data_IF_309182719513
#
_entry.id   IF_309182719513
#
_cell.length_a   1.000
_cell.length_b   1.000
_cell.length_c   1.000
_cell.angle_alpha   90.00
_cell.angle_beta   90.00
_cell.angle_gamma   90.00
#
_symmetry.space_group_name_H-M   'P 1'
#
loop_
_entity.id
_entity.type
_entity.pdbx_description
1 polymer ?
#
# COMPACT_ATOMS: atom_id res chain seq x y z
N UNK A 1 -23.91 10.24 18.13
CA UNK A 1 -22.94 11.38 17.40
C UNK A 1 -23.51 12.60 18.14
N UNK A 2 -24.48 12.66 18.01
CA UNK A 2 -25.17 14.08 18.40
C UNK A 2 -25.03 14.43 19.80
N UNK A 3 -24.92 13.29 21.14
CA UNK A 3 -24.62 14.02 22.04
C UNK A 3 -22.67 14.10 22.27
N UNK A 4 -22.06 13.82 21.30
CA UNK A 4 -20.52 13.57 21.76
C UNK A 4 -19.91 15.15 22.07
N UNK A 5 -19.09 15.57 22.84
CA UNK A 5 -18.34 17.10 23.27
C UNK A 5 -18.11 17.35 21.60
N UNK A 6 -17.68 16.17 20.75
CA UNK A 6 -17.12 16.58 19.23
C UNK A 6 -18.21 17.05 17.90
N UNK A 7 -19.83 16.54 18.28
CA UNK A 7 -20.29 16.78 17.37
C UNK A 7 -20.76 17.46 16.10
N UNK A 8 -20.24 19.02 16.51
CA UNK A 8 -19.76 19.47 14.96
C UNK A 8 -18.61 19.42 13.80
N UNK A 9 -18.12 19.07 14.97
CA UNK A 9 -16.93 18.41 13.45
C UNK A 9 -16.68 16.73 12.98
N UNK A 10 -17.72 15.88 13.63
CA UNK A 10 -17.80 14.53 13.84
C UNK A 10 -19.05 14.40 12.82
N UNK A 11 -20.36 15.00 12.86
CA UNK A 11 -21.24 15.03 12.15
C UNK A 11 -21.21 15.17 10.54
N UNK A 12 -20.38 16.37 10.01
CA UNK A 12 -20.08 16.30 8.43
C UNK A 12 -19.25 14.94 7.93
N UNK A 13 -18.02 14.47 9.06
CA UNK A 13 -17.68 13.53 8.11
C UNK A 13 -18.03 12.56 8.19
N UNK A 14 -18.98 11.64 9.33
CA UNK A 14 -19.94 10.65 9.25
C UNK A 14 -20.67 10.85 8.03
N UNK A 15 -21.52 12.02 7.67
CA UNK A 15 -22.28 12.15 6.60
C UNK A 15 -21.46 12.19 5.18
N UNK A 16 -20.36 12.78 5.00
CA UNK A 16 -19.42 12.31 4.25
C UNK A 16 -19.38 10.82 3.95
N UNK A 17 -19.39 9.57 4.50
CA UNK A 17 -18.61 8.05 4.55
C UNK A 17 -20.19 7.71 4.27
N UNK A 18 -21.73 8.29 4.71
CA UNK A 18 -22.47 7.46 4.54
C UNK A 18 -22.85 8.23 3.37
N UNK A 19 -22.90 9.05 2.46
CA UNK A 19 -23.38 9.57 0.84
C UNK A 19 -22.44 8.64 0.25
N UNK A 20 -21.22 8.60 0.76
CA UNK A 20 -20.01 7.45 -0.36
C UNK A 20 -20.50 6.32 -0.78
N UNK A 21 -21.47 5.44 0.98
CA UNK A 21 -22.07 4.43 0.83
C UNK A 21 -23.36 4.12 0.41
N UNK A 22 -24.00 5.27 0.27
CA UNK A 22 -25.77 5.18 0.14
C UNK A 22 -25.94 4.34 -1.06
N UNK A 23 -25.35 4.35 -2.47
CA UNK A 23 -25.77 3.66 -3.21
C UNK A 23 -25.29 1.83 -3.14
N UNK A 24 -24.81 1.42 -2.22
CA UNK A 24 -24.26 0.13 -1.70
C UNK A 24 -24.74 -0.40 -0.35
N UNK A 25 -25.66 -1.04 -0.81
CA UNK A 25 -26.90 -1.32 0.37
C UNK A 25 -26.02 -2.49 1.39
N UNK A 26 -25.03 -3.23 1.04
CA UNK A 26 -24.13 -3.97 1.32
C UNK A 26 -23.04 -3.55 3.03
N UNK A 27 -22.73 -2.19 2.93
CA UNK A 27 -21.94 -1.36 3.43
C UNK A 27 -22.92 -0.75 4.73
N UNK A 28 -24.14 -0.44 4.37
CA UNK A 28 -25.36 0.03 5.11
C UNK A 28 -25.67 -1.31 6.20
N UNK A 29 -25.89 -2.62 5.57
CA UNK A 29 -26.15 -3.74 6.42
C UNK A 29 -25.54 -3.56 7.14
N UNK A 30 -24.22 -3.81 6.64
CA UNK A 30 -22.81 -4.07 7.68
C UNK A 30 -22.77 -3.23 8.97
N UNK A 31 -22.71 -1.87 8.81
CA UNK A 31 -22.90 -0.85 9.85
C UNK A 31 -23.99 -1.27 10.96
N UNK A 32 -25.13 -1.52 10.34
CA UNK A 32 -26.47 -2.12 10.86
C UNK A 32 -26.63 -3.54 11.55
N UNK A 33 -25.96 -4.29 11.21
CA UNK A 33 -26.02 -5.55 11.87
C UNK A 33 -24.54 -5.84 13.52
N UNK A 34 -23.74 -4.66 12.65
CA UNK A 34 -22.39 -4.64 13.97
C UNK A 34 -22.39 -3.21 14.57
N UNK A 35 -23.32 -3.74 15.35
CA UNK A 35 -23.55 -1.87 16.12
C UNK A 35 -21.89 -1.61 16.63
N UNK A 36 -20.97 -2.10 17.16
CA UNK A 36 -19.71 -2.38 17.50
C UNK A 36 -18.70 -1.66 16.09
N UNK A 37 -18.45 -2.17 14.90
CA UNK A 37 -18.11 -1.74 13.57
C UNK A 37 -19.15 0.09 13.92
N UNK A 38 -19.47 0.42 13.98
CA UNK A 38 -20.52 1.53 13.88
C UNK A 38 -19.63 2.38 15.34
N UNK A 39 -19.98 2.09 16.47
CA UNK A 39 -19.40 2.56 17.49
C UNK A 39 -17.97 2.91 17.12
N UNK A 40 -16.93 2.30 16.75
CA UNK A 40 -15.76 2.23 16.24
C UNK A 40 -15.48 2.87 15.38
N UNK A 41 -16.46 2.69 14.51
CA UNK A 41 -16.06 3.97 13.06
C UNK A 41 -16.42 5.16 13.63
N UNK A 42 -17.15 5.61 14.17
CA UNK A 42 -17.01 7.00 14.79
C UNK A 42 -16.54 7.73 16.02
N UNK A 43 -15.46 7.07 16.62
CA UNK A 43 -14.77 7.21 17.85
C UNK A 43 -13.68 7.17 16.54
N UNK A 44 -12.94 6.77 15.58
CA UNK A 44 -11.97 6.76 15.42
C UNK A 44 -12.18 8.14 14.18
N UNK A 45 -13.32 8.51 13.46
CA UNK A 45 -13.69 9.44 13.14
C UNK A 45 -13.42 10.60 13.43
N UNK A 46 -14.35 10.49 14.78
CA UNK A 46 -14.34 11.98 16.29
C UNK A 46 -12.61 12.35 15.95
N UNK A 47 -11.76 11.50 16.30
CA UNK A 47 -10.07 11.46 16.47
C UNK A 47 -9.35 11.87 15.38
N UNK A 48 -9.91 11.46 14.21
CA UNK A 48 -9.07 11.67 12.89
C UNK A 48 -9.90 11.98 11.74
N UNK A 49 -9.71 13.20 11.31
CA UNK A 49 -9.46 13.47 9.53
C UNK A 49 -9.60 12.53 8.87
N UNK A 50 -8.32 12.24 8.69
CA UNK A 50 -7.39 11.31 8.11
C UNK A 50 -7.76 10.15 7.85
N UNK A 51 -8.59 9.23 8.61
CA UNK A 51 -9.39 7.66 8.66
C UNK A 51 -10.75 8.56 8.22
N UNK A 52 -11.41 9.34 8.65
CA UNK A 52 -12.46 9.84 7.75
C UNK A 52 -12.49 10.04 6.05
N UNK A 53 -11.69 10.34 5.69
CA UNK A 53 -10.80 10.84 4.27
C UNK A 53 -10.88 9.46 4.17
N UNK A 54 -9.89 8.49 4.17
CA UNK A 54 -9.79 7.37 3.84
C UNK A 54 -10.91 6.40 4.35
N UNK A 55 -11.83 6.12 4.78
CA UNK A 55 -12.93 5.73 4.76
C UNK A 55 -13.92 5.77 3.38
N UNK A 56 -14.01 7.04 3.72
CA UNK A 56 -15.21 8.33 2.51
C UNK A 56 -14.50 7.55 1.48
N UNK A 57 -12.88 7.87 0.77
CA UNK A 57 -12.45 7.31 -0.23
C UNK A 57 -12.40 5.70 -0.70
N UNK A 58 -12.64 5.01 0.10
CA UNK A 58 -12.49 3.46 0.15
C UNK A 58 -13.39 2.64 0.81
N UNK A 59 -14.51 3.23 0.91
CA UNK A 59 -15.46 2.03 1.88
C UNK A 59 -15.43 0.40 2.02
N UNK A 60 -14.49 -0.14 1.45
CA UNK A 60 -14.40 -1.56 1.44
C UNK A 60 -13.50 -1.28 2.72
N UNK A 61 -12.81 -0.80 3.01
CA UNK A 61 -12.37 -0.07 4.63
C UNK A 61 -12.90 -0.29 5.79
N UNK A 62 -14.56 -0.42 5.38
CA UNK A 62 -15.40 -0.90 6.54
C UNK A 62 -15.34 -2.05 7.18
N UNK A 63 -14.71 -3.04 6.48
CA UNK A 63 -14.64 -4.54 6.51
C UNK A 63 -13.45 -4.81 7.41
N UNK A 64 -12.41 -3.83 7.34
CA UNK A 64 -11.61 -3.83 8.77
C UNK A 64 -11.99 -3.21 9.83
N UNK A 65 -12.84 -2.61 10.16
CA UNK A 65 -13.86 -2.47 11.66
C UNK A 65 -14.58 -3.47 12.10
N UNK A 66 -15.17 -5.00 11.22
CA UNK A 66 -14.77 -5.85 11.85
C UNK A 66 -14.11 -7.03 12.84
N UNK A 67 -12.65 -6.57 12.11
CA UNK A 67 -11.63 -6.92 12.90
C UNK A 67 -11.22 -6.30 13.96
N UNK A 68 -12.05 -6.15 15.20
CA UNK A 68 -11.38 -5.07 16.32
C UNK A 68 -10.41 -5.94 17.13
N UNK A 69 -9.47 -6.72 17.04
CA UNK A 69 -8.19 -7.59 16.89
C UNK A 69 -6.97 -7.26 16.29
N UNK A 70 -7.08 -7.32 15.15
CA UNK A 70 -6.28 -6.69 14.07
C UNK A 70 -6.11 -5.12 14.32
N UNK A 71 -7.02 -4.26 15.05
CA UNK A 71 -7.30 -3.23 14.55
C UNK A 71 -6.21 -2.43 16.08
N UNK A 72 -6.57 -3.58 17.04
CA UNK A 72 -6.34 -3.02 18.37
C UNK A 72 -4.60 -3.87 18.72
N UNK A 73 -4.17 -4.85 17.65
CA UNK A 73 -2.89 -5.32 17.37
C UNK A 73 -2.48 -5.61 16.11
N UNK A 74 -1.79 -4.30 15.78
CA UNK A 74 -1.08 -4.46 14.29
C UNK A 74 0.07 -5.63 14.68
N UNK A 75 0.31 -6.34 13.64
CA UNK A 75 0.93 -7.47 12.85
C UNK A 75 2.63 -6.63 13.06
N UNK A 76 3.82 -6.93 13.86
CA UNK A 76 5.04 -6.73 13.91
C UNK A 76 5.20 -6.52 12.59
N UNK A 77 5.97 -4.74 12.23
CA UNK A 77 6.32 -4.10 11.54
C UNK A 77 6.92 -5.14 10.04
N UNK A 78 7.62 -6.26 10.49
CA UNK A 78 8.79 -6.82 9.90
C UNK A 78 8.05 -7.53 9.27
N UNK A 79 6.44 -7.97 9.36
CA UNK A 79 5.53 -8.87 8.90
C UNK A 79 4.80 -8.43 7.84
N UNK A 80 4.85 -7.06 7.15
CA UNK A 80 4.04 -6.72 6.31
C UNK A 80 4.73 -7.52 4.67
N UNK A 81 5.71 -7.38 5.11
CA UNK A 81 6.29 -8.25 3.72
C UNK A 81 5.72 -9.74 3.02
N UNK A 82 5.75 -10.36 4.15
CA UNK A 82 5.44 -11.74 4.22
C UNK A 82 3.55 -11.22 4.20
N UNK A 83 2.74 -10.36 5.09
CA UNK A 83 1.38 -10.81 4.93
C UNK A 83 0.57 -10.07 3.20
N UNK A 84 1.72 -8.97 2.76
CA UNK A 84 1.46 -8.58 1.12
C UNK A 84 1.63 -9.36 0.03
N UNK A 85 3.01 -10.15 0.27
CA UNK A 85 2.92 -11.66 -0.53
C UNK A 85 1.95 -13.02 -0.35
N UNK A 86 1.41 -13.49 0.58
CA UNK A 86 0.31 -14.07 0.51
C UNK A 86 -1.23 -13.06 1.06
N UNK A 87 -1.12 -12.02 0.60
CA UNK A 87 -2.63 -11.67 0.10
C UNK A 87 -2.46 -11.42 -1.43
N UNK A 88 -1.28 -11.13 -2.07
CA UNK A 88 -1.21 -11.24 -3.88
C UNK A 88 -1.00 -12.25 -4.37
N UNK A 89 -0.53 -13.70 -3.85
CA UNK A 89 -1.13 -14.87 -4.33
C UNK A 89 -2.49 -15.46 -4.17
N UNK A 90 -3.04 -14.55 -3.75
CA UNK A 90 -5.04 -14.69 -3.65
C UNK A 90 -5.08 -14.34 -5.23
N UNK A 91 -4.70 -13.52 -6.00
CA UNK A 91 -4.46 -12.14 -6.58
C UNK A 91 -4.81 -13.58 -8.14
N UNK A 92 -5.18 -13.41 -9.29
CA UNK A 92 -4.93 -13.70 -10.54
C UNK A 92 -3.35 -13.05 -11.28
N UNK A 93 -2.31 -14.04 -11.58
CA UNK A 93 -1.27 -13.79 -11.67
C UNK A 93 -1.05 -13.04 -12.61
N UNK A 94 -2.07 -13.18 -13.74
CA UNK A 94 -1.80 -12.49 -15.05
C UNK A 94 -2.47 -11.21 -15.79
N UNK A 95 -2.79 -10.72 -14.37
CA UNK A 95 -3.35 -9.36 -14.53
C UNK A 95 -3.17 -8.54 -13.86
N UNK A 96 -2.07 -7.73 -15.08
CA UNK A 96 -1.66 -6.58 -13.62
C UNK A 96 -2.51 -5.47 -13.36
N UNK A 97 -3.45 -5.14 -13.71
CA UNK A 97 -4.38 -4.05 -13.73
C UNK A 97 -4.85 -4.42 -11.56
N UNK A 98 -5.50 -5.91 -11.42
CA UNK A 98 -5.52 -6.15 -10.36
C UNK A 98 -4.51 -6.41 -9.77
N UNK A 99 -3.14 -6.81 -9.64
CA UNK A 99 -2.24 -6.82 -9.15
C UNK A 99 -2.06 -5.46 -8.02
N UNK A 100 -2.25 -4.37 -9.17
CA UNK A 100 -2.13 -2.93 -8.93
C UNK A 100 -2.97 -2.29 -7.89
N UNK A 101 -4.39 -3.19 -7.99
CA UNK A 101 -4.73 -2.67 -6.95
C UNK A 101 -4.95 -3.10 -5.62
N UNK A 102 -4.57 -4.40 -5.67
CA UNK A 102 -4.77 -5.12 -4.57
C UNK A 102 -3.30 -4.83 -3.74
N UNK A 103 -2.48 -4.38 -4.52
CA UNK A 103 -0.87 -3.63 -3.96
C UNK A 103 -1.62 -2.37 -3.21
N UNK A 104 -2.46 -1.72 -3.67
CA UNK A 104 -3.71 -0.33 -3.05
C UNK A 104 -4.19 -0.78 -2.06
N UNK A 105 -5.21 -1.74 -2.24
CA UNK A 105 -5.79 -2.30 -1.08
C UNK A 105 -5.39 -2.45 0.18
N UNK A 106 -4.12 -3.51 0.00
CA UNK A 106 -3.63 -3.91 1.43
C UNK A 106 -2.99 -2.10 1.23
N UNK A 107 -2.28 -1.59 1.00
CA UNK A 107 -1.56 -0.15 1.21
C UNK A 107 -2.79 0.60 1.88
N UNK A 108 -4.42 0.70 1.60
CA UNK A 108 -5.08 1.65 2.75
C UNK A 108 -5.34 0.78 3.65
N UNK A 109 -6.04 -0.91 3.95
CA UNK A 109 -5.92 -1.65 4.90
C UNK A 109 -4.83 -1.32 6.08
N UNK A 110 -3.66 -1.82 5.58
CA UNK A 110 -2.63 -1.63 6.36
C UNK A 110 -2.31 -0.45 7.23
N UNK A 111 -2.91 1.03 6.37
CA UNK A 111 -2.93 2.34 6.77
C UNK A 111 -3.98 2.90 7.63
N UNK A 112 -5.10 1.98 7.84
CA UNK A 112 -5.93 2.03 8.37
C UNK A 112 -5.68 1.65 9.94
N UNK A 113 -5.45 0.21 10.02
CA UNK A 113 -4.96 -0.71 10.50
C UNK A 113 -3.70 0.20 11.71
N UNK A 114 -2.38 1.15 11.03
CA UNK A 114 -1.51 1.87 11.62
C UNK A 114 -2.09 3.20 12.40
N UNK A 115 -3.27 3.78 11.56
CA UNK A 115 -3.73 4.86 12.14
C UNK A 115 -4.84 4.37 13.19
N UNK A 116 -5.59 3.44 13.18
CA UNK A 116 -6.79 3.15 14.47
C UNK A 116 -5.54 2.68 15.93
N UNK A 117 -4.97 2.00 15.62
CA UNK A 117 -3.25 2.05 16.36
C UNK A 117 -2.67 3.14 17.45
N UNK A 118 -2.69 3.76 16.33
CA UNK A 118 -2.04 5.22 16.82
C UNK A 118 -3.21 5.69 17.65
N UNK A 119 -4.04 6.02 17.35
CA UNK A 119 -5.51 6.85 17.58
C UNK A 119 -5.63 6.41 19.12
N UNK A 120 -6.14 4.43 19.01
CA UNK A 120 -6.44 3.97 20.48
C UNK A 120 -5.32 3.90 21.58
N UNK A 121 -3.80 4.80 21.38
CA UNK A 121 -3.13 4.47 22.18
C UNK A 121 -1.92 3.36 22.14
N UNK A 122 -2.59 2.14 21.35
CA UNK A 122 -1.86 0.93 21.56
C UNK A 122 -0.34 1.07 20.76
N UNK A 123 -0.43 1.80 19.51
CA UNK A 123 1.25 2.34 19.22
C UNK A 123 1.54 3.70 19.08
N UNK A 124 2.68 3.74 19.68
CA UNK A 124 3.58 4.69 20.15
C UNK A 124 3.71 5.46 18.82
N UNK A 125 3.48 6.78 19.09
CA UNK A 125 4.11 7.63 17.90
C UNK A 125 5.75 7.37 16.96
N UNK A 126 6.51 6.90 17.81
CA UNK A 126 7.42 6.89 16.82
C UNK A 126 7.65 5.35 16.52
N UNK A 127 6.57 4.27 16.75
CA UNK A 127 6.70 2.99 16.62
C UNK A 127 5.54 3.23 14.84
N UNK A 128 4.91 4.62 15.08
CA UNK A 128 3.87 4.63 13.68
C UNK A 128 5.13 4.49 12.54
N UNK A 129 6.07 5.53 12.57
CA UNK A 129 6.81 5.64 11.28
C UNK A 129 8.00 4.42 11.03
N UNK A 130 8.11 3.25 12.35
CA UNK A 130 8.97 2.20 11.66
C UNK A 130 7.96 1.24 10.92
N UNK A 131 6.49 1.10 11.08
CA UNK A 131 5.19 0.47 10.49
C UNK A 131 5.14 1.07 9.19
N UNK A 132 4.68 2.58 8.92
CA UNK A 132 5.05 2.91 7.46
C UNK A 132 5.79 2.98 7.04
N UNK A 133 7.65 3.20 7.15
CA UNK A 133 8.40 2.48 7.11
C UNK A 133 8.44 1.19 6.10
N UNK A 134 8.30 0.18 6.97
CA UNK A 134 8.03 -1.11 6.51
C UNK A 134 7.31 -1.41 5.48
N UNK A 135 6.33 -0.70 5.93
CA UNK A 135 4.56 -1.23 4.51
C UNK A 135 5.34 -0.84 3.49
N UNK A 136 6.03 0.51 3.19
CA UNK A 136 6.50 1.08 2.20
C UNK A 136 7.69 0.32 1.46
N UNK A 137 8.58 0.00 1.94
CA UNK A 137 9.39 -1.08 1.81
C UNK A 137 9.00 -2.23 1.45
N UNK A 138 7.83 -3.04 1.63
CA UNK A 138 7.50 -4.03 1.30
C UNK A 138 6.55 -3.75 0.08
N UNK A 139 6.03 -3.07 -0.13
CA UNK A 139 4.98 -1.90 -1.12
C UNK A 139 6.67 -2.14 -2.37
N UNK A 140 6.95 -1.23 -2.41
CA UNK A 140 8.61 -0.73 -3.16
C UNK A 140 9.08 -2.97 -3.33
N UNK A 141 9.40 -3.40 -2.85
CA UNK A 141 9.68 -4.75 -2.97
C UNK A 141 8.92 -5.51 -4.01
N UNK A 142 7.67 -5.83 -3.62
CA UNK A 142 6.45 -6.08 -4.71
C UNK A 142 6.33 -5.73 -5.98
N UNK A 143 6.48 -4.08 -6.38
CA UNK A 143 6.27 -3.41 -7.20
C UNK A 143 7.57 -3.64 -8.07
N UNK A 144 8.91 -3.58 -7.85
CA UNK A 144 10.31 -3.86 -8.45
C UNK A 144 10.00 -5.15 -8.74
N UNK A 145 9.27 -6.32 -7.82
CA UNK A 145 9.32 -7.71 -8.52
C UNK A 145 8.69 -7.88 -9.43
N UNK A 146 7.31 -7.28 -9.57
CA UNK A 146 6.64 -7.08 -10.88
C UNK A 146 6.77 -6.61 -12.05
N UNK A 147 7.71 -5.19 -11.86
CA UNK A 147 8.09 -4.70 -12.87
C UNK A 147 9.45 -5.72 -13.30
N UNK A 148 10.31 -6.16 -12.55
CA UNK A 148 11.34 -7.22 -13.22
C UNK A 148 10.64 -8.41 -13.86
N UNK A 149 9.66 -8.65 -13.69
CA UNK A 149 8.79 -10.16 -14.18
C UNK A 149 8.19 -10.02 -15.74
N UNK A 150 7.50 -8.25 -15.70
CA UNK A 150 7.39 -8.02 -17.23
C UNK A 150 7.99 -7.55 -18.19
N UNK A 151 9.75 -6.84 -17.55
CA UNK A 151 10.73 -6.87 -18.64
C UNK A 151 11.14 -8.08 -18.86
N UNK A 152 11.66 -8.55 -17.73
CA UNK A 152 12.29 -10.01 -18.03
C UNK A 152 11.73 -10.99 -19.01
N UNK A 153 10.21 -11.31 -19.19
CA UNK A 153 9.16 -11.84 -20.12
C UNK A 153 9.84 -11.25 -21.62
N UNK A 154 9.78 -9.97 -21.44
CA UNK A 154 9.98 -9.41 -22.99
C UNK A 154 11.37 -9.50 -23.46
N UNK A 155 12.31 -9.13 -22.56
CA UNK A 155 13.69 -9.13 -22.92
C UNK A 155 14.75 -9.96 -22.44
N UNK A 156 14.71 -10.77 -22.18
CA UNK A 156 15.35 -11.42 -21.46
C UNK A 156 15.93 -11.11 -19.80
N UNK A 157 16.87 -11.47 -19.31
CA UNK A 157 17.19 -10.86 -18.09
C UNK A 157 18.81 -10.59 -18.90
N UNK A 158 19.45 -9.55 -17.90
CA UNK A 158 21.17 -9.44 -18.46
C UNK A 158 22.04 -11.06 -17.78
N UNK A 159 23.18 -11.20 -19.12
CA UNK A 159 23.42 -12.58 -19.25
C UNK A 159 24.41 -12.80 -17.97
N UNK A 160 25.56 -11.04 -17.67
CA UNK A 160 26.04 -11.00 -16.40
C UNK A 160 25.15 -12.04 -15.04
N UNK A 161 24.05 -11.80 -15.14
CA UNK A 161 23.70 -12.15 -13.42
C UNK A 161 23.40 -13.78 -12.90
N UNK A 162 23.97 -14.03 -11.90
CA UNK A 162 23.25 -15.36 -10.99
C UNK A 162 21.71 -15.40 -11.28
N UNK A 163 21.60 -16.36 -10.68
CA UNK A 163 20.45 -17.28 -11.07
C UNK A 163 19.66 -16.39 -9.49
N UNK A 164 18.47 -15.72 -9.62
CA UNK A 164 17.84 -14.96 -8.48
C UNK A 164 18.60 -13.25 -8.45
N UNK A 165 19.33 -13.03 -9.07
CA UNK A 165 20.29 -12.00 -8.32
C UNK A 165 19.30 -11.27 -9.74
N UNK A 166 19.70 -9.32 -9.05
CA UNK A 166 18.87 -8.51 -10.13
C UNK A 166 20.06 -7.21 -9.89
N UNK A 167 21.35 -7.60 -9.39
CA UNK A 167 21.99 -6.10 -9.56
C UNK A 167 21.33 -4.91 -9.59
N UNK A 168 20.26 -4.73 -8.59
CA UNK A 168 19.27 -3.64 -9.04
C UNK A 168 18.63 -3.26 -7.54
N UNK A 169 19.35 -1.98 -6.89
CA UNK A 169 19.03 -1.15 -5.53
C UNK A 169 18.22 -0.07 -5.63
N UNK A 170 16.99 -0.30 -4.53
CA UNK A 170 16.36 1.01 -4.07
C UNK A 170 16.84 1.55 -2.94
N UNK A 171 17.04 2.66 -3.11
CA UNK A 171 17.75 3.78 -1.63
C UNK A 171 16.26 4.63 -1.50
N UNK A 172 15.90 4.51 -0.94
CA UNK A 172 15.17 5.74 0.53
C UNK A 172 16.62 6.54 0.91
N UNK A 173 15.36 7.49 0.56
CA UNK A 173 16.17 9.27 0.89
C UNK A 173 14.77 9.66 1.80
N UNK A 174 15.55 11.01 2.20
CA UNK A 174 14.69 11.83 2.89
C UNK A 174 13.81 10.87 4.30
N UNK A 175 12.31 11.56 4.15
CA UNK A 175 11.59 10.64 5.20
C UNK A 175 11.46 9.12 5.18
N UNK A 176 12.13 8.56 4.28
CA UNK A 176 11.61 7.08 3.99
C UNK A 176 13.09 6.59 4.42
N UNK A 177 14.48 7.39 4.08
CA UNK A 177 15.69 7.00 4.68
C UNK A 177 16.03 7.00 5.89
N UNK A 178 15.14 7.90 6.41
CA UNK A 178 15.28 8.65 7.79
C UNK A 178 14.30 7.73 8.80
N UNK A 179 13.98 6.71 8.40
CA UNK A 179 12.55 5.97 9.48
C UNK A 179 11.46 7.02 10.05
N UNK A 180 11.22 7.71 8.86
CA UNK A 180 10.15 9.31 9.52
C UNK A 180 9.47 9.59 8.68
N UNK A 181 8.23 8.51 7.93
CA UNK A 181 7.42 8.74 7.18
C UNK A 181 6.06 9.04 7.87
N UNK A 182 5.65 9.51 7.52
CA UNK A 182 3.93 10.22 8.07
C UNK A 182 2.96 9.56 7.13
N UNK A 183 1.79 9.33 7.57
CA UNK A 183 0.85 9.13 6.50
C UNK A 183 0.67 9.74 5.52
N UNK A 184 0.81 10.97 5.20
CA UNK A 184 0.76 11.84 3.68
C UNK A 184 2.29 11.81 3.15
N UNK A 185 3.76 11.02 3.52
CA UNK A 185 4.95 11.42 3.14
C UNK A 185 5.01 10.97 1.81
N UNK A 186 5.36 11.67 0.71
CA UNK A 186 5.84 11.14 -0.40
C UNK A 186 7.46 10.02 -0.33
N UNK A 187 7.73 9.44 -1.07
CA UNK A 187 8.57 8.75 -1.12
C UNK A 187 9.71 8.94 -2.04
N UNK A 188 10.88 9.36 -1.71
CA UNK A 188 12.28 10.16 -2.36
C UNK A 188 13.15 8.61 -2.18
N UNK A 189 12.75 8.26 -3.72
CA UNK A 189 13.71 6.92 -4.54
C UNK A 189 14.79 7.14 -5.38
N UNK A 190 16.21 6.46 -4.96
CA UNK A 190 16.94 6.78 -6.13
C UNK A 190 17.35 4.97 -6.21
N UNK A 191 17.64 5.04 -7.76
CA UNK A 191 17.68 3.38 -8.73
C UNK A 191 18.89 3.25 -8.91
N UNK A 192 20.03 2.67 -7.81
CA UNK A 192 21.24 2.32 -8.58
C UNK A 192 20.96 0.53 -9.28
N UNK A 193 22.04 0.65 -9.80
CA UNK A 193 22.25 -0.69 -10.99
C UNK A 193 23.77 -0.74 -11.28
N UNK A 194 23.80 -2.05 -11.86
CA UNK A 194 25.20 -2.40 -12.04
C UNK A 194 24.88 -3.03 -13.72
N UNK A 195 25.55 -2.45 -14.76
CA UNK A 195 25.11 -3.20 -15.68
C UNK A 195 26.11 -3.80 -16.94
N UNK A 196 27.32 -4.28 -15.96
CA UNK A 196 28.16 -5.01 -16.55
C UNK A 196 28.60 -4.88 -17.84
N UNK A 197 29.02 -3.55 -18.08
CA UNK A 197 29.83 -3.28 -18.92
C UNK A 197 28.59 -2.86 -20.43
N UNK A 198 29.08 -3.82 -21.21
CA UNK A 198 28.68 -3.97 -22.30
C UNK A 198 27.92 -5.31 -23.14
N UNK A 199 27.41 -6.07 -21.87
CA UNK A 199 26.67 -7.31 -21.42
C UNK A 199 25.14 -6.85 -22.46
N UNK A 200 24.59 -7.79 -22.47
CA UNK A 200 22.73 -8.06 -23.37
C UNK A 200 22.18 -8.86 -22.13
N UNK A 201 21.18 -8.65 -22.86
CA UNK A 201 19.83 -9.60 -22.43
C UNK A 201 20.31 -10.87 -22.84
N UNK A 202 19.91 -12.29 -22.23
CA UNK A 202 19.41 -13.51 -22.77
C UNK A 202 17.87 -14.29 -22.33
N UNK A 203 17.37 -14.58 -23.00
CA UNK A 203 16.18 -15.44 -22.99
C UNK A 203 15.26 -14.78 -23.19
N UNK A 204 15.04 -13.85 -23.40
CA UNK A 204 13.29 -12.91 -23.98
C UNK A 204 13.37 -12.99 -25.41
N UNK A 205 12.25 -12.41 -25.73
CA UNK A 205 11.87 -12.44 -27.15
C UNK A 205 12.22 -11.42 -27.97
N UNK A 206 13.21 -10.23 -27.53
CA UNK A 206 14.22 -9.39 -27.57
C UNK A 206 15.22 -8.72 -27.28
N UNK A 207 16.38 -8.97 -28.08
CA UNK A 207 17.67 -8.64 -27.26
C UNK A 207 18.05 -7.42 -26.90
N UNK A 208 18.44 -6.84 -25.79
CA UNK A 208 18.69 -5.23 -25.78
C UNK A 208 20.04 -5.11 -24.78
N UNK A 209 20.68 -4.22 -24.81
CA UNK A 209 21.79 -3.91 -23.45
C UNK A 209 21.10 -3.84 -22.28
N UNK A 210 22.10 -4.03 -21.41
CA UNK A 210 21.57 -4.21 -20.31
C UNK A 210 21.75 -3.12 -19.33
N UNK A 211 22.34 -1.69 -19.70
CA UNK A 211 22.16 -0.51 -19.05
C UNK A 211 20.86 -0.25 -19.78
N UNK A 212 19.82 -0.61 -20.74
CA UNK A 212 18.64 -0.13 -21.71
C UNK A 212 17.81 -1.27 -21.13
N UNK A 213 17.94 -2.25 -20.28
CA UNK A 213 17.25 -3.04 -19.54
C UNK A 213 16.82 -2.50 -18.16
N UNK A 214 18.08 -2.24 -17.35
CA UNK A 214 17.99 -1.48 -16.12
C UNK A 214 16.96 -0.05 -16.39
N UNK A 215 17.31 0.84 -17.65
CA UNK A 215 16.52 2.12 -17.50
C UNK A 215 14.84 1.87 -17.78
N UNK A 216 14.89 0.59 -18.48
CA UNK A 216 13.29 0.62 -18.97
C UNK A 216 12.76 -0.13 -17.08
N UNK A 217 13.41 -0.95 -16.62
CA UNK A 217 12.88 -1.43 -15.23
C UNK A 217 12.64 0.06 -14.75
N UNK A 218 13.73 0.63 -14.26
CA UNK A 218 13.23 2.26 -13.58
C UNK A 218 11.93 2.76 -13.96
N UNK A 219 11.75 2.73 -15.05
CA UNK A 219 10.69 3.31 -16.17
C UNK A 219 9.18 2.71 -15.17
N UNK A 220 9.32 1.58 -15.91
CA UNK A 220 8.38 0.77 -15.64
C UNK A 220 8.03 0.77 -13.89
N UNK A 221 8.78 0.68 -13.17
CA UNK A 221 8.56 1.07 -11.63
C UNK A 221 7.67 2.43 -11.26
N UNK A 222 8.34 3.46 -11.67
CA UNK A 222 7.78 4.89 -11.96
C UNK A 222 6.45 4.78 -12.51
N UNK A 223 6.03 4.14 -13.60
CA UNK A 223 5.09 3.99 -14.30
C UNK A 223 4.10 3.52 -13.54
N UNK A 224 4.23 2.04 -12.54
CA UNK A 224 3.27 1.39 -11.71
C UNK A 224 2.85 2.36 -10.39
N UNK A 225 4.23 3.05 -9.88
CA UNK A 225 3.67 3.97 -9.01
C UNK A 225 2.50 5.03 -9.22
N UNK A 226 2.51 5.40 -10.44
CA UNK A 226 2.13 6.97 -11.24
C UNK A 226 0.92 6.21 -11.68
N UNK A 227 0.47 4.94 -11.81
CA UNK A 227 -0.56 4.73 -12.37
C UNK A 227 -1.80 4.95 -11.56
N UNK A 228 -3.18 5.16 -12.04
CA UNK A 228 -4.43 5.93 -11.57
C UNK A 228 -5.23 4.34 -12.22
N UNK A 229 -5.58 4.15 -10.92
CA UNK A 229 -6.43 2.82 -11.14
C UNK A 229 -8.03 3.17 -10.20
N UNK A 230 -8.73 2.01 -10.78
CA UNK A 230 -9.76 2.33 -10.18
C UNK A 230 -9.99 2.09 -8.49
N UNK A 231 -8.76 1.68 -7.80
CA UNK A 231 -8.63 1.95 -6.31
C UNK A 231 -8.01 3.69 -6.27
N UNK A 232 -8.05 4.12 -6.83
CA UNK A 232 -7.51 5.68 -6.94
C UNK A 232 -6.00 5.85 -7.35
N UNK A 233 -5.41 7.23 -6.67
CA UNK A 233 -3.69 7.08 -6.37
C UNK A 233 -2.93 6.61 -5.65
#
# INVERSE_FOLDING_TARGET
>A
VLHTPNSPVLLPRILTIIEKILTRTTYLELLAENPQALTQLIELCAQSKFIAEQVARHPILLDELLDQKSLRNPPHFTEYASELQQYLLRLPQDDEEQFIDGLRQFKHAALLRIAAADILGVLPVMKVSDHLTYLAEAIIGAVVNLAWQQIAVRFGVPEHLAEGEKNFLVVGYGKLGGIELGYKSDLDLVFLYDPAGNSQTVGGKKVIDSNQFYLRLAQKIVSIFSMNTSAGI
#
